data_IF_764433715535
#
_entry.id   IF_764433715535
#
_cell.length_a   1.000
_cell.length_b   1.000
_cell.length_c   1.000
_cell.angle_alpha   90.00
_cell.angle_beta   90.00
_cell.angle_gamma   90.00
#
_symmetry.space_group_name_H-M   'P 1'
#
loop_
_entity.id
_entity.type
_entity.pdbx_description
1 polymer ?
#
# COMPACT_ATOMS: atom_id res chain seq x y z
N UNK A 1 -18.15 13.58 1.86
CA UNK A 1 -17.66 13.67 0.66
C UNK A 1 -18.40 12.77 -0.48
N UNK A 2 -19.98 12.37 -0.64
CA UNK A 2 -20.14 11.10 -1.53
C UNK A 2 -19.57 12.26 -2.93
N UNK A 3 -18.76 10.75 -3.15
CA UNK A 3 -18.19 10.59 -4.80
C UNK A 3 -19.13 9.69 -4.96
N UNK A 4 -20.03 9.95 -5.77
CA UNK A 4 -21.31 9.18 -6.31
C UNK A 4 -21.10 8.34 -6.95
N UNK A 5 -21.46 6.77 -6.79
CA UNK A 5 -21.13 5.98 -8.24
C UNK A 5 -21.52 6.55 -9.54
N UNK A 6 -22.16 7.03 -9.84
CA UNK A 6 -22.47 8.05 -11.34
C UNK A 6 -21.40 8.24 -11.54
N UNK A 7 -20.49 9.17 -10.98
CA UNK A 7 -19.65 9.75 -11.44
C UNK A 7 -18.06 8.72 -11.90
N UNK A 8 -18.39 7.50 -11.27
CA UNK A 8 -17.32 6.43 -12.19
C UNK A 8 -18.17 5.83 -13.48
N UNK A 9 -19.92 5.90 -13.25
CA UNK A 9 -20.58 5.73 -14.27
C UNK A 9 -20.30 6.41 -15.97
N UNK A 10 -20.24 7.55 -15.69
CA UNK A 10 -19.94 8.10 -16.83
C UNK A 10 -18.42 8.15 -17.55
N UNK A 11 -17.68 7.48 -17.18
CA UNK A 11 -16.40 7.70 -17.34
C UNK A 11 -16.09 6.18 -17.86
N UNK A 12 -17.05 5.32 -17.96
CA UNK A 12 -16.91 4.07 -18.27
C UNK A 12 -17.88 3.38 -19.45
N UNK A 13 -17.94 2.85 -20.25
CA UNK A 13 -18.65 1.90 -21.20
C UNK A 13 -19.32 0.92 -20.35
N UNK A 14 -20.56 0.18 -20.97
CA UNK A 14 -21.45 -0.80 -20.54
C UNK A 14 -21.24 -2.08 -19.52
N UNK A 15 -19.77 -2.29 -18.84
CA UNK A 15 -18.90 -3.11 -18.82
C UNK A 15 -18.89 -3.16 -16.87
N UNK A 16 -19.84 -3.76 -16.42
CA UNK A 16 -19.77 -3.85 -14.99
C UNK A 16 -18.86 -4.26 -14.06
N UNK A 17 -17.84 -5.51 -15.32
CA UNK A 17 -16.50 -5.74 -14.21
C UNK A 17 -15.81 -5.07 -14.31
N UNK A 18 -15.60 -3.94 -15.27
CA UNK A 18 -14.72 -3.16 -15.52
C UNK A 18 -15.33 -2.36 -14.19
N UNK A 19 -16.36 -1.64 -14.05
CA UNK A 19 -16.69 -0.66 -12.72
C UNK A 19 -16.34 -1.18 -11.62
N UNK A 20 -16.50 -2.66 -11.26
CA UNK A 20 -16.11 -3.54 -10.11
C UNK A 20 -14.41 -3.14 -9.82
N UNK A 21 -13.88 -3.41 -10.97
CA UNK A 21 -12.37 -3.24 -10.53
C UNK A 21 -12.10 -2.00 -10.54
N UNK A 22 -12.07 -1.34 -10.88
CA UNK A 22 -12.09 0.79 -11.01
C UNK A 22 -12.49 0.64 -9.30
N UNK A 23 -13.79 0.10 -8.85
CA UNK A 23 -13.89 0.94 -7.68
C UNK A 23 -13.16 0.16 -6.77
N UNK A 24 -12.55 -1.54 -6.43
CA UNK A 24 -12.26 -1.72 -5.96
C UNK A 24 -11.07 -1.45 -5.69
N UNK A 25 -10.25 -0.62 -7.04
CA UNK A 25 -8.83 -0.05 -7.29
C UNK A 25 -8.73 1.28 -6.48
N UNK A 26 -9.58 1.74 -6.39
CA UNK A 26 -9.76 3.57 -5.75
C UNK A 26 -10.09 3.05 -4.30
N UNK A 27 -11.30 2.32 -3.78
CA UNK A 27 -11.13 1.75 -2.11
C UNK A 27 -9.49 1.41 -1.86
N UNK A 28 -8.83 0.21 -2.38
CA UNK A 28 -7.09 0.22 -1.86
C UNK A 28 -6.81 1.09 -2.11
N UNK A 29 -6.32 1.88 -2.96
CA UNK A 29 -5.94 3.05 -2.50
C UNK A 29 -6.46 3.84 -1.73
N UNK A 30 -7.25 4.31 -1.42
CA UNK A 30 -7.03 5.09 0.00
C UNK A 30 -7.25 4.34 1.17
N UNK A 31 -7.62 3.00 1.55
CA UNK A 31 -7.48 2.50 2.62
C UNK A 31 -5.42 2.18 2.65
N UNK A 32 -5.14 1.78 1.68
CA UNK A 32 -3.35 1.65 2.04
C UNK A 32 -2.46 2.60 1.70
N UNK A 33 -3.12 4.12 0.87
CA UNK A 33 -2.89 5.07 1.59
C UNK A 33 -2.86 5.62 3.19
N UNK A 34 -4.35 5.48 3.82
CA UNK A 34 -3.94 5.78 4.92
C UNK A 34 -3.19 4.70 5.41
N UNK A 35 -2.68 3.76 5.83
CA UNK A 35 -1.82 2.88 6.30
C UNK A 35 -0.67 3.00 5.97
N UNK A 36 -0.18 3.79 5.01
CA UNK A 36 0.93 4.44 4.43
C UNK A 36 1.50 5.30 5.32
N UNK A 37 0.91 6.53 5.51
CA UNK A 37 0.34 7.64 6.86
C UNK A 37 0.89 7.83 7.79
N UNK A 38 0.17 6.44 8.57
CA UNK A 38 0.48 5.57 9.89
C UNK A 38 1.85 5.21 10.16
N UNK A 39 1.97 4.38 8.81
CA UNK A 39 3.24 4.42 9.43
C UNK A 39 4.26 4.90 8.87
N UNK A 40 4.37 5.76 8.40
CA UNK A 40 5.39 6.91 8.16
C UNK A 40 5.81 7.90 9.79
N UNK A 41 4.73 7.97 10.16
CA UNK A 41 4.35 8.76 11.27
C UNK A 41 5.15 8.19 12.26
N UNK A 42 5.01 6.68 12.47
CA UNK A 42 5.68 5.80 13.53
C UNK A 42 7.22 5.84 13.04
N UNK A 43 7.68 5.32 12.06
CA UNK A 43 8.88 5.85 11.39
C UNK A 43 9.77 7.03 11.93
N UNK A 44 9.15 8.45 11.62
CA UNK A 44 9.25 9.23 11.73
C UNK A 44 9.81 9.43 13.53
N UNK A 45 9.72 8.78 14.46
CA UNK A 45 10.12 8.47 15.63
C UNK A 45 10.46 7.29 16.41
N UNK A 46 10.88 6.22 15.25
CA UNK A 46 11.59 5.05 15.70
C UNK A 46 12.96 5.59 15.63
N UNK A 47 14.18 4.73 17.25
CA UNK A 47 15.14 5.34 17.17
C UNK A 47 16.13 4.49 16.10
N UNK A 48 17.12 4.89 15.62
CA UNK A 48 18.06 4.72 14.97
C UNK A 48 19.03 3.33 15.38
N UNK A 49 19.07 3.00 16.22
CA UNK A 49 18.81 1.11 16.93
C UNK A 49 18.63 0.13 15.87
N UNK A 50 17.11 0.42 15.67
CA UNK A 50 16.13 -0.03 14.68
C UNK A 50 16.38 0.03 12.68
N UNK A 51 17.53 0.19 12.51
CA UNK A 51 17.83 0.50 10.97
C UNK A 51 16.94 -0.58 9.75
N UNK A 52 17.16 -1.91 10.29
CA UNK A 52 16.47 -2.92 9.27
C UNK A 52 14.88 -2.71 9.39
N UNK A 53 14.64 -2.45 10.59
CA UNK A 53 13.12 -2.55 10.48
C UNK A 53 12.57 -0.83 10.02
N UNK A 54 13.53 -0.32 10.00
CA UNK A 54 13.23 1.52 9.55
C UNK A 54 13.93 1.65 7.48
N UNK A 55 14.62 0.55 7.56
CA UNK A 55 14.92 0.44 6.08
C UNK A 55 14.11 -0.22 5.20
N UNK A 56 13.01 -1.78 6.13
CA UNK A 56 12.42 -2.38 5.80
C UNK A 56 11.07 -1.60 5.36
N UNK A 57 10.91 -0.69 6.10
CA UNK A 57 9.33 -0.02 5.89
C UNK A 57 9.43 1.27 5.39
N UNK A 58 10.54 1.62 5.01
CA UNK A 58 10.38 2.84 3.68
C UNK A 58 10.26 2.14 2.26
N UNK A 59 10.87 0.68 2.35
CA UNK A 59 11.26 -0.03 1.47
C UNK A 59 9.52 -0.29 0.97
N UNK A 60 8.40 -0.28 2.00
CA UNK A 60 7.29 -0.57 1.79
C UNK A 60 6.64 0.52 1.05
N UNK A 61 6.85 2.19 1.69
CA UNK A 61 6.40 3.27 1.33
C UNK A 61 6.72 3.34 -0.14
N UNK A 62 8.22 3.39 -0.43
CA UNK A 62 8.17 3.58 -1.59
C UNK A 62 7.89 2.78 -2.67
N UNK A 63 7.56 0.84 -2.52
CA UNK A 63 7.50 0.40 -3.07
C UNK A 63 5.51 0.27 -3.52
N UNK A 64 4.53 1.02 -2.78
CA UNK A 64 3.76 1.37 -2.71
C UNK A 64 3.33 2.49 -3.48
N UNK A 65 4.18 3.95 -3.46
CA UNK A 65 4.17 4.86 -4.19
C UNK A 65 3.93 4.45 -5.45
N UNK A 66 5.25 3.82 -6.08
CA UNK A 66 5.68 3.46 -7.00
C UNK A 66 4.14 2.49 -7.79
N UNK A 67 3.96 1.66 -7.11
CA UNK A 67 3.10 0.71 -7.44
C UNK A 67 1.57 1.99 -7.99
N UNK A 68 1.49 2.55 -7.18
CA UNK A 68 0.60 3.51 -7.03
C UNK A 68 0.56 5.24 -8.63
N UNK A 69 1.97 5.14 -8.84
CA UNK A 69 2.46 5.94 -9.79
C UNK A 69 2.25 5.18 -10.87
N UNK A 70 2.84 3.55 -11.07
CA UNK A 70 2.45 3.01 -11.91
C UNK A 70 1.97 2.08 -11.94
N UNK A 71 0.39 1.62 -12.38
CA UNK A 71 0.15 -0.21 -11.76
C UNK A 71 0.28 -0.73 -12.58
N UNK A 72 1.51 -1.65 -12.28
CA UNK A 72 1.95 -3.01 -13.37
C UNK A 72 1.66 -4.05 -11.85
N UNK A 73 2.03 -5.61 -12.51
CA UNK A 73 1.92 -6.41 -12.25
C UNK A 73 3.10 -6.63 -11.33
N UNK A 74 3.77 -6.28 -11.75
CA UNK A 74 5.55 -6.16 -11.67
C UNK A 74 5.79 -5.57 -10.11
N UNK A 75 5.47 -4.40 -10.38
CA UNK A 75 5.37 -2.90 -9.13
C UNK A 75 4.23 -3.83 -8.04
N UNK A 76 3.41 -4.64 -8.19
CA UNK A 76 2.45 -4.83 -7.42
C UNK A 76 3.12 -6.00 -6.83
N UNK A 77 3.54 -7.23 -7.33
CA UNK A 77 4.14 -8.07 -7.31
C UNK A 77 5.53 -7.44 -5.83
N UNK A 78 6.25 -6.70 -6.58
CA UNK A 78 7.35 -6.03 -5.84
C UNK A 78 6.79 -5.50 -4.29
N UNK A 79 5.56 -4.81 -4.09
CA UNK A 79 4.92 -4.13 -3.25
C UNK A 79 4.35 -5.11 -2.26
N UNK A 80 3.95 -6.53 -2.65
CA UNK A 80 3.65 -7.62 -1.37
C UNK A 80 4.86 -7.96 -0.84
N UNK A 81 5.67 -8.09 -2.17
CA UNK A 81 7.21 -8.76 -1.07
C UNK A 81 7.47 -7.68 -0.56
N UNK A 82 8.18 -6.34 -0.57
CA UNK A 82 8.19 -5.37 0.64
C UNK A 82 7.99 -5.51 1.60
N UNK A 83 6.18 -5.63 1.78
CA UNK A 83 5.65 -5.60 2.38
C UNK A 83 5.33 -7.25 3.69
N UNK A 84 6.02 -8.30 2.97
CA UNK A 84 5.85 -9.22 3.35
C UNK A 84 7.65 -9.26 3.76
N UNK A 85 8.53 -9.35 3.27
CA UNK A 85 9.77 -8.82 4.02
C UNK A 85 9.40 -8.12 5.81
N UNK A 86 8.93 -6.29 5.43
CA UNK A 86 8.63 -5.74 6.23
C UNK A 86 8.02 -6.38 7.47
N UNK A 87 7.07 -7.21 7.43
CA UNK A 87 6.31 -8.13 8.26
C UNK A 87 6.93 -8.84 9.19
N UNK A 88 8.32 -9.26 8.35
CA UNK A 88 9.14 -10.36 8.99
C UNK A 88 9.93 -9.95 10.03
N UNK A 89 10.31 -8.48 9.28
CA UNK A 89 11.90 -8.02 9.87
C UNK A 89 11.00 -6.81 11.44
N UNK A 90 9.60 -6.16 11.85
CA UNK A 90 9.05 -5.46 12.28
C UNK A 90 8.86 -6.91 13.60
N UNK A 91 8.37 -7.88 12.94
CA UNK A 91 8.04 -9.08 14.21
C UNK A 91 9.26 -9.58 14.61
N UNK A 92 10.48 -9.58 14.18
CA UNK A 92 11.71 -9.82 15.09
C UNK A 92 11.98 -9.02 16.01
N UNK A 93 12.18 -7.51 15.12
CA UNK A 93 12.60 -6.62 16.35
C UNK A 93 11.49 -6.40 17.37
N UNK A 94 10.00 -6.88 17.64
CA UNK A 94 9.13 -6.88 18.57
C UNK A 94 9.32 -7.89 19.13
N UNK A 95 10.26 -8.96 18.77
CA UNK A 95 10.61 -9.89 20.08
C UNK A 95 11.60 -9.58 20.55
N UNK A 96 12.74 -8.68 20.52
CA UNK A 96 13.77 -8.39 20.91
C UNK A 96 13.64 -8.08 22.41
N UNK A 97 14.10 -8.81 23.10
CA UNK A 97 14.53 -8.42 24.53
C UNK A 97 15.13 -7.12 25.02
N UNK A 98 15.65 -6.63 23.85
CA UNK A 98 16.55 -5.73 23.95
C UNK A 98 16.20 -4.25 23.91
N UNK A 99 14.27 -4.17 23.62
CA UNK A 99 13.69 -3.09 23.36
C UNK A 99 12.85 -2.73 24.20
N UNK A 100 12.99 -1.18 24.25
CA UNK A 100 11.91 -0.60 25.53
C UNK A 100 10.17 -1.08 25.05
N UNK A 101 9.62 -0.78 25.98
CA UNK A 101 8.43 -0.96 26.30
C UNK A 101 7.39 0.04 24.96
N UNK A 102 8.29 1.27 25.01
CA UNK A 102 8.07 1.94 23.65
C UNK A 102 8.13 1.97 22.62
N UNK A 103 9.42 0.85 21.99
CA UNK A 103 9.78 0.63 20.93
C UNK A 103 8.84 -1.29 20.82
N UNK A 104 8.17 -1.60 21.87
CA UNK A 104 7.40 -2.56 21.45
C UNK A 104 6.05 -2.12 20.87
N UNK A 105 5.33 -1.42 21.56
CA UNK A 105 3.98 -0.48 21.03
C UNK A 105 4.14 0.02 19.87
N UNK A 106 5.31 0.81 19.57
CA UNK A 106 5.59 0.78 18.12
C UNK A 106 5.32 -0.14 17.19
N UNK A 107 6.60 -1.27 17.09
CA UNK A 107 6.41 -1.88 16.83
C UNK A 107 5.30 -2.94 16.72
N UNK A 108 4.31 -3.35 17.72
CA UNK A 108 3.11 -3.65 17.11
C UNK A 108 2.17 -2.83 16.65
N UNK A 109 2.66 -1.30 16.87
CA UNK A 109 1.32 -0.58 15.72
C UNK A 109 1.85 -0.99 14.20
N UNK A 110 2.74 -0.52 13.95
CA UNK A 110 3.68 -0.85 12.75
C UNK A 110 2.88 -2.47 12.02
N UNK A 111 3.24 -3.52 12.74
CA UNK A 111 3.19 -4.41 12.55
C UNK A 111 1.67 -4.66 12.30
N UNK A 112 0.26 -3.79 12.74
CA UNK A 112 -0.88 -3.61 12.20
C UNK A 112 -1.11 -3.10 11.25
N UNK A 113 -0.76 -1.90 10.79
CA UNK A 113 -0.48 -1.61 9.70
C UNK A 113 -0.05 -2.14 8.27
N UNK A 114 1.02 -3.31 8.67
CA UNK A 114 1.56 -3.71 7.08
C UNK A 114 0.65 -4.88 7.12
N UNK A 115 0.06 -5.48 8.26
CA UNK A 115 -0.55 -6.44 8.39
C UNK A 115 -2.22 -6.30 7.21
N UNK A 116 -2.65 -4.60 7.90
CA UNK A 116 -3.68 -4.07 7.22
C UNK A 116 -3.17 -4.25 5.30
N UNK A 117 -2.51 -3.62 5.77
CA UNK A 117 -1.55 -3.33 3.95
C UNK A 117 -1.66 -4.75 3.11
N UNK A 118 -0.98 -6.28 4.00
CA UNK A 118 -1.06 -7.46 3.36
C UNK A 118 -2.18 -7.56 2.70
N UNK A 119 -2.99 -7.48 3.63
CA UNK A 119 -4.56 -8.15 3.05
C UNK A 119 -5.21 -7.52 2.51
N UNK A 120 -4.96 -6.08 2.35
CA UNK A 120 -5.78 -5.34 1.39
C UNK A 120 -5.25 -5.58 0.10
N UNK A 121 -3.82 -5.72 -0.11
CA UNK A 121 -3.26 -5.75 -1.06
C UNK A 121 -3.38 -7.02 -1.90
N UNK A 122 -3.65 -8.22 -1.04
CA UNK A 122 -3.62 -9.62 -1.79
C UNK A 122 -4.92 -9.73 -2.28
N UNK A 123 -6.12 -9.00 -1.80
CA UNK A 123 -7.70 -8.71 -2.39
C UNK A 123 -7.50 -7.90 -3.70
N UNK A 124 -6.38 -7.27 -4.10
CA UNK A 124 -6.18 -6.09 -5.60
C UNK A 124 -6.10 -7.07 -6.32
N UNK A 125 -7.35 -7.23 -7.25
CA UNK A 125 -7.15 -8.09 -8.76
C UNK A 125 -5.58 -7.50 -9.50
N UNK A 126 -4.74 -8.82 -9.81
CA UNK A 126 -3.84 -8.14 -10.49
C UNK A 126 -3.87 -7.20 -11.59
N UNK A 127 -3.51 -6.09 -12.06
CA UNK A 127 -3.83 -4.94 -12.53
C UNK A 127 -3.71 -5.79 -13.89
N UNK A 128 -4.44 -5.55 -14.50
CA UNK A 128 -4.97 -6.30 -16.22
C UNK A 128 -3.77 -5.67 -17.10
N UNK A 129 -3.06 -4.59 -16.52
CA UNK A 129 -2.42 -3.59 -17.48
C UNK A 129 -1.53 -3.91 -17.76
N UNK A 130 -0.91 -5.00 -18.68
CA UNK A 130 0.25 -5.26 -19.57
C UNK A 130 -0.42 -4.20 -19.96
N UNK A 131 -1.37 -3.83 -20.92
CA UNK A 131 -1.25 -2.31 -21.61
C UNK A 131 -2.66 -1.59 -20.66
N UNK A 132 -2.22 -0.89 -20.08
CA UNK A 132 -3.50 0.17 -19.53
C UNK A 132 -4.41 0.86 -20.70
N UNK A 133 -5.75 1.02 -20.22
CA UNK A 133 -6.42 1.50 -21.14
C UNK A 133 -6.63 2.85 -21.62
N UNK A 134 -6.29 3.54 -22.64
CA UNK A 134 -6.30 4.79 -22.99
C UNK A 134 -6.18 5.96 -22.21
N UNK A 135 -7.81 6.06 -21.56
CA UNK A 135 -8.14 6.51 -20.62
C UNK A 135 -7.08 7.10 -19.34
N UNK A 136 -7.26 5.65 -18.66
CA UNK A 136 -5.80 5.62 -17.17
C UNK A 136 -4.59 6.09 -18.03
N UNK A 137 -3.63 5.75 -19.21
CA UNK A 137 -2.54 6.62 -19.77
C UNK A 137 -3.22 7.88 -20.26
N UNK A 138 -4.04 8.52 -20.42
CA UNK A 138 -4.56 9.72 -20.21
C UNK A 138 -4.87 10.77 -19.53
N UNK A 139 -5.46 10.18 -18.39
CA UNK A 139 -5.24 10.53 -17.16
C UNK A 139 -4.03 10.83 -16.17
N UNK A 140 -3.34 9.61 -16.78
CA UNK A 140 -1.39 9.64 -15.67
C UNK A 140 -0.23 10.66 -16.79
N UNK A 141 -1.10 11.03 -17.92
CA UNK A 141 -0.07 11.65 -18.74
C UNK A 141 -0.14 13.62 -18.64
N UNK A 142 -1.15 13.56 -18.00
CA UNK A 142 -1.84 15.04 -17.98
C UNK A 142 -1.24 15.54 -16.74
N UNK A 143 0.06 15.44 -15.93
CA UNK A 143 0.75 16.11 -14.91
C UNK A 143 1.43 17.38 -15.89
#
# INVERSE_FOLDING_TARGET
MRATSAQLAALSTDDPEFQATATSWMFTVLDVGHAVLELREQLATIPKVWNDAEDACQSVVDGIALLFDSPTAAHLAAARGAVDQAVSVVREAARSKRAPREAHTKFERMSGYLHFMRVTLAELPTPVHTDAPEWLQAFLARR
#
